data_IF_719354697346
#
_entry.id   IF_719354697346
#
_cell.length_a   1.000
_cell.length_b   1.000
_cell.length_c   1.000
_cell.angle_alpha   90.00
_cell.angle_beta   90.00
_cell.angle_gamma   90.00
#
_symmetry.space_group_name_H-M   'P 1'
#
loop_
_entity.id
_entity.type
_entity.pdbx_description
1 polymer ?
#
# COMPACT_ATOMS: atom_id res chain seq x y z
N UNK A 1 6.94 -2.02 -12.41
CA UNK A 1 6.01 -2.92 -11.59
C UNK A 1 4.78 -2.57 -11.72
N UNK A 2 3.91 -3.62 -11.22
CA UNK A 2 2.57 -3.81 -11.61
C UNK A 2 1.33 -3.35 -10.06
N UNK A 3 0.63 -2.65 -10.75
CA UNK A 3 -0.53 -2.13 -9.42
C UNK A 3 -1.23 -3.85 -8.78
N UNK A 4 -1.38 -4.50 -9.86
CA UNK A 4 -1.84 -6.11 -9.74
C UNK A 4 -1.08 -6.77 -8.64
N UNK A 5 0.38 -6.70 -8.50
CA UNK A 5 1.06 -7.26 -7.70
C UNK A 5 0.83 -6.42 -6.54
N UNK A 6 0.83 -4.99 -6.93
CA UNK A 6 1.15 -4.43 -5.22
C UNK A 6 -0.56 -4.84 -4.71
N UNK A 7 -1.19 -4.89 -5.49
CA UNK A 7 -2.74 -5.53 -4.52
C UNK A 7 -2.67 -6.87 -4.11
N UNK A 8 -1.97 -7.58 -4.76
CA UNK A 8 -2.16 -9.13 -3.97
C UNK A 8 -0.53 -8.92 -2.77
N UNK A 9 -0.28 -8.24 -2.61
CA UNK A 9 0.93 -7.74 -1.77
C UNK A 9 0.44 -7.37 -0.78
N UNK A 10 -0.53 -6.16 -0.90
CA UNK A 10 -1.53 -5.72 0.14
C UNK A 10 -2.37 -6.41 1.11
N UNK A 11 -3.07 -7.57 0.04
CA UNK A 11 -4.06 -8.45 0.34
C UNK A 11 -3.34 -9.45 1.56
N UNK A 12 -2.38 -10.17 0.78
CA UNK A 12 -1.79 -10.90 1.55
C UNK A 12 -1.24 -10.71 2.90
N UNK A 13 -0.79 -9.51 3.16
CA UNK A 13 0.36 -8.85 4.27
C UNK A 13 -0.43 -8.35 5.21
N UNK A 14 -1.79 -7.95 4.89
CA UNK A 14 -2.69 -7.43 6.03
C UNK A 14 -3.74 -8.37 6.26
N UNK A 15 -3.96 -8.73 7.81
CA UNK A 15 -4.93 -9.35 7.99
C UNK A 15 -6.51 -9.00 7.88
N UNK A 16 -7.27 -9.90 8.15
CA UNK A 16 -8.54 -10.13 7.88
C UNK A 16 -9.07 -9.33 6.29
N UNK A 17 -8.37 -9.49 5.27
CA UNK A 17 -8.26 -8.89 3.90
C UNK A 17 -8.92 -10.32 3.31
N UNK A 18 -10.29 -10.37 2.60
CA UNK A 18 -10.18 -11.43 1.75
C UNK A 18 -9.47 -11.35 0.04
N UNK A 19 -8.86 -11.86 -0.28
CA UNK A 19 -7.89 -12.35 -1.74
C UNK A 19 -8.98 -12.11 -2.60
N UNK A 20 -8.73 -11.28 -3.50
CA UNK A 20 -9.37 -10.59 -4.93
C UNK A 20 -10.57 -9.62 -4.71
N UNK A 21 -10.83 -9.72 -3.40
CA UNK A 21 -11.46 -8.35 -3.29
C UNK A 21 -11.18 -6.58 -3.09
N UNK A 22 -9.91 -6.40 -2.82
CA UNK A 22 -9.28 -5.29 -2.99
C UNK A 22 -9.14 -5.09 -4.44
N UNK A 23 -9.91 -3.68 -4.79
CA UNK A 23 -9.42 -2.56 -5.94
C UNK A 23 -8.58 -1.57 -5.79
N UNK A 24 -8.23 -1.56 -6.94
CA UNK A 24 -7.21 0.06 -7.07
C UNK A 24 -8.40 1.29 -6.90
N UNK A 25 -9.34 1.05 -6.88
CA UNK A 25 -10.53 2.11 -6.21
C UNK A 25 -11.03 2.40 -4.65
N UNK A 26 -10.48 1.22 -4.09
CA UNK A 26 -10.71 1.07 -2.62
C UNK A 26 -10.34 2.01 -1.90
N UNK A 27 -10.89 2.60 -1.56
CA UNK A 27 -10.21 3.25 -0.03
C UNK A 27 -10.07 2.68 1.24
N UNK A 28 -8.89 2.52 1.19
CA UNK A 28 -7.71 1.75 2.13
C UNK A 28 -8.22 1.94 3.47
N UNK A 29 -8.50 2.79 3.93
CA UNK A 29 -9.25 3.70 5.40
C UNK A 29 -9.80 3.43 5.65
N UNK A 30 -11.12 2.87 5.06
CA UNK A 30 -12.57 2.67 5.37
C UNK A 30 -12.99 1.08 4.99
N UNK A 31 -11.15 0.24 5.36
CA UNK A 31 -11.43 -1.34 5.23
C UNK A 31 -11.79 -1.65 7.03
N UNK A 32 -12.75 -2.31 7.56
CA UNK A 32 -12.78 -2.89 8.93
C UNK A 32 -11.57 -3.36 9.38
N UNK A 33 -10.38 -3.87 8.40
CA UNK A 33 -9.37 -4.25 9.21
C UNK A 33 -8.29 -3.27 9.05
N UNK A 34 -8.40 -1.82 8.91
CA UNK A 34 -7.33 -0.82 8.76
C UNK A 34 -7.50 -0.27 10.13
N UNK A 35 -6.60 -0.20 10.49
CA UNK A 35 -5.95 0.30 11.82
C UNK A 35 -4.29 0.92 11.94
N UNK A 36 -3.76 1.47 13.14
CA UNK A 36 -2.40 1.78 13.18
C UNK A 36 -1.32 0.91 13.13
N UNK A 37 -1.55 -0.62 13.21
CA UNK A 37 -0.85 -1.70 13.26
C UNK A 37 -0.74 -2.10 11.75
N UNK A 38 -2.07 -2.29 10.61
CA UNK A 38 -2.01 -2.31 9.67
C UNK A 38 -0.90 -1.19 8.73
N UNK A 39 -1.11 0.03 9.66
CA UNK A 39 -0.81 0.62 8.51
C UNK A 39 1.06 0.86 8.57
N UNK A 40 1.53 0.51 9.85
CA UNK A 40 3.16 0.04 9.97
C UNK A 40 3.35 -1.20 9.40
N UNK A 41 3.08 -1.92 9.30
CA UNK A 41 2.62 -3.48 8.51
C UNK A 41 3.25 -2.79 6.95
N UNK A 42 2.11 -2.24 6.62
CA UNK A 42 1.82 -1.50 4.89
C UNK A 42 3.69 -0.82 4.89
N UNK A 43 3.94 -0.33 5.97
CA UNK A 43 5.13 1.07 5.95
C UNK A 43 6.31 -0.69 5.77
N UNK A 44 6.08 -1.14 6.31
CA UNK A 44 7.89 -2.29 6.07
C UNK A 44 7.45 -3.17 5.30
N UNK A 45 6.44 -3.59 4.74
CA UNK A 45 6.24 -4.46 3.43
C UNK A 45 6.74 -3.46 2.45
N UNK A 46 6.42 -2.42 2.27
CA UNK A 46 6.77 -1.47 1.11
C UNK A 46 8.19 -1.68 0.88
N UNK A 47 8.88 -1.15 2.26
CA UNK A 47 10.53 -1.01 1.88
C UNK A 47 10.97 -2.88 1.99
N UNK A 48 10.56 -3.76 2.53
CA UNK A 48 10.98 -4.72 1.97
C UNK A 48 11.09 -4.88 0.86
N UNK A 49 9.92 -5.48 0.26
CA UNK A 49 9.65 -5.50 -1.27
C UNK A 49 9.95 -4.49 -2.24
N UNK A 50 9.55 -3.41 -1.92
CA UNK A 50 9.91 -2.36 -2.81
C UNK A 50 11.43 -1.41 -3.07
N UNK A 51 11.46 -1.36 -1.44
CA UNK A 51 12.82 -0.60 -1.59
C UNK A 51 12.06 0.76 -0.96
N UNK A 52 10.82 1.25 -0.86
CA UNK A 52 10.63 2.75 -0.91
C UNK A 52 10.44 2.79 0.81
N UNK A 53 10.49 3.82 0.87
CA UNK A 53 10.10 4.10 2.38
C UNK A 53 8.18 5.15 2.73
N UNK A 54 8.07 4.55 2.72
CA UNK A 54 6.44 5.37 3.02
C UNK A 54 6.49 5.98 4.57
N UNK A 55 5.92 7.38 4.28
CA UNK A 55 5.62 8.05 5.80
C UNK A 55 4.09 7.63 6.20
N UNK A 56 3.55 7.91 7.23
CA UNK A 56 2.86 8.08 8.27
C UNK A 56 1.86 9.58 7.19
N UNK A 57 2.54 10.39 7.02
CA UNK A 57 2.00 11.22 6.54
C UNK A 57 1.58 10.86 4.64
N UNK A 58 2.16 9.75 4.32
CA UNK A 58 1.86 9.73 2.64
C UNK A 58 0.71 8.73 2.64
N UNK A 59 0.37 7.89 4.16
CA UNK A 59 -0.84 6.96 4.27
C UNK A 59 -1.87 8.43 4.60
N UNK A 60 -1.10 9.04 5.60
CA UNK A 60 -2.57 10.16 5.57
C UNK A 60 -3.63 11.01 4.41
N UNK A 61 -2.47 11.14 3.25
CA UNK A 61 -2.89 12.25 2.36
C UNK A 61 -3.17 11.35 1.10
N UNK A 62 -3.16 9.78 1.25
CA UNK A 62 -3.97 8.89 0.02
C UNK A 62 -5.20 8.77 0.55
N UNK A 63 -5.85 8.63 -0.40
CA UNK A 63 -7.24 7.58 -0.13
C UNK A 63 -7.48 6.76 -0.79
N UNK A 64 -7.25 6.45 -1.98
CA UNK A 64 -7.11 4.61 -2.27
C UNK A 64 -6.00 3.95 -2.58
N UNK A 65 -6.15 2.48 -2.58
CA UNK A 65 -4.90 1.97 -3.33
C UNK A 65 -4.09 2.12 -4.23
N UNK A 66 -4.98 3.01 -5.39
CA UNK A 66 -4.31 3.19 -6.62
C UNK A 66 -3.13 4.69 -6.09
N UNK A 67 -3.83 5.41 -4.91
CA UNK A 67 -3.37 6.34 -4.76
C UNK A 67 -1.84 6.21 -4.03
N UNK A 68 -1.25 4.82 -3.31
CA UNK A 68 -0.55 4.43 -2.47
C UNK A 68 0.23 4.07 -3.95
N UNK A 69 -0.24 3.37 -4.75
CA UNK A 69 0.93 2.59 -5.64
C UNK A 69 1.16 3.62 -6.32
N UNK A 70 0.63 4.77 -6.69
CA UNK A 70 1.16 6.21 -7.47
C UNK A 70 2.25 6.48 -6.96
N UNK A 71 2.20 7.06 -5.16
CA UNK A 71 3.10 7.15 -4.48
C UNK A 71 4.62 6.44 -4.65
N UNK A 72 4.09 5.22 -4.58
CA UNK A 72 5.60 4.29 -4.39
C UNK A 72 6.38 4.13 -5.28
N UNK A 73 5.07 4.17 -6.63
CA UNK A 73 6.17 3.97 -8.34
C UNK A 73 7.17 5.34 -8.16
N UNK A 74 6.80 6.32 -7.84
CA UNK A 74 6.80 7.86 -7.84
C UNK A 74 8.28 7.58 -7.19
N UNK A 75 8.04 7.66 -5.86
CA UNK A 75 9.41 6.95 -4.79
C UNK A 75 10.35 6.22 -5.58
N UNK A 76 10.06 5.34 -6.40
CA UNK A 76 11.13 4.18 -6.90
C UNK A 76 11.58 4.39 -7.58
N UNK A 77 10.87 4.90 -8.73
CA UNK A 77 11.61 6.04 -9.83
C UNK A 77 11.99 7.09 -9.83
N UNK A 78 12.26 7.90 -8.46
CA UNK A 78 13.42 8.30 -7.80
C UNK A 78 14.54 7.81 -7.59
N UNK A 79 14.30 7.09 -6.75
CA UNK A 79 15.49 6.31 -6.55
C UNK A 79 16.36 5.67 -7.46
N UNK A 80 15.47 5.41 -8.48
CA UNK A 80 16.03 4.55 -9.96
C UNK A 80 16.91 6.07 -10.43
N UNK A 81 16.81 6.88 -10.26
CA UNK A 81 16.92 7.87 -11.24
C UNK A 81 18.45 8.50 -11.21
#
# INVERSE_FOLDING_TARGET
MLLEDFIKMFEAELADIIPGTLLPETVYKQLDAWNSMQALILIAMVDADYGVTLTAENLHDCVTVSDLFSVVQNKKTLLNS
#
